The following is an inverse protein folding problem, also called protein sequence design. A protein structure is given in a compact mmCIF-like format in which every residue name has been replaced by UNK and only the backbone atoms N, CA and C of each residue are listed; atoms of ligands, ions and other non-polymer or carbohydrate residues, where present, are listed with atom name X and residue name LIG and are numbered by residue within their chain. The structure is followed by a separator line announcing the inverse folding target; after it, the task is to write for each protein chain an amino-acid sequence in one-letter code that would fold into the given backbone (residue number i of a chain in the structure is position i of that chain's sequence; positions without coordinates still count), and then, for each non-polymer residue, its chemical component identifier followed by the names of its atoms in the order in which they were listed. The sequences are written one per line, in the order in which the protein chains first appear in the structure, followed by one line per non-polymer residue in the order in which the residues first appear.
data_IF_430682443337
#
_entry.id   IF_430682443337
#
_cell.length_a   1.000
_cell.length_b   1.000
_cell.length_c   1.000
_cell.angle_alpha   90.00
_cell.angle_beta   90.00
_cell.angle_gamma   90.00
#
_symmetry.space_group_name_H-M   'P 1'
#
loop_
_entity.id
_entity.type
_entity.pdbx_description
1 polymer ?
#
# COMPACT_ATOMS: atom_id res chain seq x y z
N UNK A 1 -58.68 -2.78 -29.80
CA UNK A 1 -57.50 -2.53 -31.06
C UNK A 1 -56.89 -3.31 -31.17
N UNK A 2 -56.40 -3.62 -32.79
CA UNK A 2 -55.53 -5.05 -33.14
C UNK A 2 -53.92 -4.47 -33.46
N UNK A 3 -53.16 -5.65 -32.90
CA UNK A 3 -51.85 -5.67 -34.09
C UNK A 3 -51.12 -7.22 -33.28
N UNK A 4 -51.86 -8.41 -33.33
CA UNK A 4 -50.20 -9.06 -34.29
C UNK A 4 -48.65 -9.64 -33.30
N UNK A 5 -48.67 -10.31 -32.48
CA UNK A 5 -48.17 -11.83 -32.89
C UNK A 5 -46.58 -11.42 -33.90
N UNK A 6 -45.89 -12.15 -33.64
CA UNK A 6 -45.39 -13.53 -33.47
C UNK A 6 -43.87 -13.63 -33.01
N UNK A 7 -43.15 -14.97 -32.59
CA UNK A 7 -43.27 -15.93 -31.46
C UNK A 7 -41.94 -16.66 -31.66
N UNK A 8 -42.34 -17.74 -30.97
CA UNK A 8 -40.87 -18.60 -30.28
C UNK A 8 -39.86 -19.41 -31.82
N UNK A 9 -38.47 -19.14 -31.69
CA UNK A 9 -38.09 -20.72 -32.07
C UNK A 9 -36.64 -20.75 -31.28
N UNK A 10 -36.48 -21.93 -31.15
CA UNK A 10 -35.38 -22.64 -30.58
C UNK A 10 -34.54 -23.09 -31.36
N UNK A 11 -33.69 -23.41 -32.00
CA UNK A 11 -33.02 -24.27 -32.64
C UNK A 11 -31.80 -25.23 -32.21
N UNK A 12 -31.76 -26.46 -31.94
CA UNK A 12 -30.94 -27.42 -32.18
C UNK A 12 -30.69 -28.39 -33.06
N UNK A 13 -29.91 -28.18 -33.48
CA UNK A 13 -29.49 -29.18 -35.17
C UNK A 13 -28.21 -30.12 -35.10
N UNK A 14 -27.89 -31.43 -35.31
CA UNK A 14 -27.38 -32.42 -34.65
C UNK A 14 -27.43 -32.81 -36.26
N UNK A 15 -25.47 -33.39 -36.85
CA UNK A 15 -24.98 -34.79 -37.19
C UNK A 15 -24.31 -34.91 -38.33
N UNK A 16 -23.01 -35.17 -37.98
CA UNK A 16 -21.99 -36.39 -39.07
C UNK A 16 -21.74 -35.58 -40.18
N UNK A 17 -20.80 -36.36 -40.81
CA UNK A 17 -19.71 -37.73 -40.76
C UNK A 17 -18.44 -37.04 -41.27
N UNK A 18 -17.12 -37.63 -40.88
CA UNK A 18 -16.54 -39.15 -40.93
C UNK A 18 -16.64 -39.39 -42.29
N UNK A 19 -15.12 -39.57 -43.26
CA UNK A 19 -14.17 -39.67 -43.03
C UNK A 19 -12.86 -39.00 -43.74
N UNK A 20 -11.82 -39.50 -44.36
CA UNK A 20 -11.08 -41.11 -44.30
C UNK A 20 -9.44 -40.57 -44.26
N UNK A 21 -8.62 -41.38 -43.95
CA UNK A 21 -7.20 -41.85 -44.36
C UNK A 21 -6.04 -41.22 -44.87
N UNK A 22 -5.28 -41.40 -44.25
CA UNK A 22 -3.78 -41.29 -44.52
C UNK A 22 -2.60 -42.78 -43.88
N UNK A 23 -1.76 -43.24 -44.68
CA UNK A 23 -1.05 -44.36 -44.40
C UNK A 23 0.24 -43.90 -45.25
N UNK A 24 0.93 -44.29 -44.36
CA UNK A 24 2.90 -44.67 -44.60
C UNK A 24 3.42 -45.05 -43.00
N UNK A 25 3.85 -45.91 -42.61
CA UNK A 25 4.67 -45.80 -41.52
C UNK A 25 6.53 -46.52 -42.31
N UNK A 26 7.34 -46.06 -41.58
CA UNK A 26 8.61 -46.65 -41.44
C UNK A 26 9.29 -46.74 -40.08
N UNK A 27 9.92 -47.65 -40.21
CA UNK A 27 10.25 -48.46 -38.97
C UNK A 27 11.79 -47.34 -38.39
N UNK A 28 12.23 -47.37 -36.70
CA UNK A 28 13.73 -46.75 -37.06
C UNK A 28 14.25 -46.83 -35.41
N UNK A 29 14.60 -47.44 -35.32
CA UNK A 29 15.63 -48.36 -34.16
C UNK A 29 15.60 -47.35 -32.78
N UNK A 30 15.30 -48.47 -31.43
CA UNK A 30 16.16 -48.41 -30.35
C UNK A 30 17.03 -47.87 -30.43
N UNK A 31 17.36 -46.65 -29.81
CA UNK A 31 18.96 -46.23 -29.62
C UNK A 31 19.64 -46.05 -28.27
N UNK A 32 20.16 -46.97 -27.52
CA UNK A 32 20.23 -46.65 -26.03
C UNK A 32 21.22 -45.41 -25.94
N UNK A 33 21.02 -44.79 -24.29
CA UNK A 33 21.43 -43.87 -24.03
C UNK A 33 21.20 -43.49 -22.65
N UNK A 34 22.67 -43.41 -21.85
CA UNK A 34 22.74 -43.23 -20.16
C UNK A 34 22.08 -42.11 -19.95
N UNK A 35 21.48 -42.43 -18.67
CA UNK A 35 20.48 -41.34 -17.52
C UNK A 35 22.18 -40.90 -16.69
N UNK A 36 22.66 -40.09 -17.40
CA UNK A 36 23.57 -38.85 -17.06
C UNK A 36 23.00 -37.95 -16.06
N UNK A 37 22.61 -38.13 -14.47
CA UNK A 37 21.88 -37.56 -13.42
C UNK A 37 22.96 -35.82 -13.43
N UNK A 38 22.29 -35.20 -14.19
CA UNK A 38 22.88 -33.53 -13.99
C UNK A 38 21.58 -33.24 -12.63
N UNK A 39 22.90 -33.38 -11.46
CA UNK A 39 22.71 -32.37 -10.37
C UNK A 39 22.99 -31.05 -10.62
N UNK A 40 21.69 -30.75 -10.70
CA UNK A 40 21.01 -28.80 -11.11
C UNK A 40 22.03 -28.09 -9.73
N UNK A 41 22.92 -27.27 -10.12
CA UNK A 41 23.87 -26.88 -8.84
C UNK A 41 22.52 -25.66 -8.46
N UNK A 42 22.70 -25.55 -7.05
CA UNK A 42 21.57 -24.49 -6.54
C UNK A 42 21.94 -22.90 -6.88
N UNK A 43 21.43 -22.40 -7.60
CA UNK A 43 21.34 -21.36 -8.36
C UNK A 43 20.72 -20.15 -7.37
N UNK A 44 21.81 -19.40 -6.72
CA UNK A 44 21.88 -18.14 -5.67
C UNK A 44 21.15 -16.94 -6.35
N UNK A 45 19.88 -17.05 -5.96
CA UNK A 45 19.58 -15.89 -6.27
C UNK A 45 19.84 -14.89 -5.38
N UNK A 46 20.87 -14.21 -6.12
CA UNK A 46 21.48 -12.79 -5.70
C UNK A 46 20.75 -11.88 -5.49
N UNK A 47 20.17 -11.58 -3.79
CA UNK A 47 19.75 -10.41 -3.77
C UNK A 47 20.38 -9.21 -3.90
N UNK A 48 19.69 -8.70 -4.96
CA UNK A 48 20.32 -7.28 -5.09
C UNK A 48 19.77 -6.28 -4.24
N UNK A 49 20.98 -5.89 -3.24
CA UNK A 49 21.00 -5.35 -2.50
C UNK A 49 21.25 -3.85 -3.52
N UNK A 50 20.12 -3.18 -3.51
CA UNK A 50 19.94 -1.98 -4.32
C UNK A 50 20.30 -0.52 -3.28
N UNK A 51 21.60 0.04 -3.40
CA UNK A 51 22.08 1.31 -3.16
C UNK A 51 20.86 2.40 -2.32
N UNK A 52 20.35 2.23 -1.30
CA UNK A 52 19.39 3.24 -0.38
C UNK A 52 19.58 4.83 -1.73
N UNK A 53 18.49 5.15 -2.23
CA UNK A 53 18.33 6.28 -2.90
C UNK A 53 18.18 7.52 -1.81
N UNK A 54 18.96 8.54 -1.98
CA UNK A 54 19.27 9.81 -1.23
C UNK A 54 18.15 10.91 -1.85
N UNK A 55 16.84 10.53 -1.15
CA UNK A 55 15.80 11.19 -1.54
C UNK A 55 15.02 12.08 -0.41
N UNK A 56 16.08 13.27 -0.42
CA UNK A 56 15.59 13.64 1.07
C UNK A 56 13.98 14.33 0.45
N UNK A 57 13.27 14.39 2.17
CA UNK A 57 11.80 14.81 1.74
C UNK A 57 12.06 16.20 2.48
N UNK A 58 10.75 17.20 2.15
CA UNK A 58 10.46 18.40 3.09
C UNK A 58 9.59 17.42 4.53
N UNK A 59 10.05 17.77 5.77
CA UNK A 59 9.02 18.32 6.55
C UNK A 59 8.09 19.15 6.34
N UNK A 60 6.82 18.28 7.11
CA UNK A 60 5.11 19.21 7.21
C UNK A 60 4.97 18.95 8.49
N UNK A 61 3.94 19.93 8.95
CA UNK A 61 3.07 19.61 10.30
C UNK A 61 2.81 18.80 10.79
N UNK A 62 3.47 18.27 12.02
CA UNK A 62 2.57 17.00 12.98
C UNK A 62 1.17 17.00 12.96
N UNK A 63 0.17 18.38 12.59
CA UNK A 63 -0.99 18.46 13.01
C UNK A 63 -1.81 18.07 14.43
N UNK A 64 -2.51 18.00 14.44
CA UNK A 64 -3.75 18.27 16.09
C UNK A 64 -3.88 16.90 16.56
N UNK A 65 -3.26 15.58 15.67
CA UNK A 65 -4.22 14.64 16.36
C UNK A 65 -2.71 13.56 16.43
N UNK A 66 -1.02 13.63 16.37
CA UNK A 66 -0.59 12.98 17.29
C UNK A 66 -0.58 12.63 18.35
N UNK A 67 -0.48 11.46 18.85
CA UNK A 67 -0.67 10.77 20.69
C UNK A 67 0.92 9.63 20.15
N UNK A 68 1.56 9.88 21.06
CA UNK A 68 2.52 9.24 21.33
C UNK A 68 2.36 7.80 22.08
N UNK A 69 1.46 7.13 21.68
CA UNK A 69 0.79 5.57 22.61
C UNK A 69 1.84 4.82 22.94
N UNK A 70 2.67 4.72 22.16
CA UNK A 70 4.18 3.85 22.18
C UNK A 70 3.56 2.01 21.89
N UNK A 71 2.66 1.90 20.99
CA UNK A 71 2.54 1.03 19.92
C UNK A 71 3.12 0.12 19.37
N UNK A 72 4.05 -0.33 19.81
CA UNK A 72 5.00 -1.73 18.99
C UNK A 72 4.26 -2.52 17.77
N UNK A 73 3.98 -2.02 16.75
CA UNK A 73 3.03 -2.81 15.69
C UNK A 73 2.77 -2.59 14.37
N UNK A 74 2.82 -3.81 13.79
CA UNK A 74 2.73 -3.73 12.13
C UNK A 74 1.29 -3.58 11.70
N UNK A 75 0.79 -4.45 11.85
CA UNK A 75 -0.96 -4.12 11.77
C UNK A 75 -1.42 -3.08 12.66
N UNK A 76 -1.74 -1.83 12.45
CA UNK A 76 -2.27 -0.99 12.81
C UNK A 76 -3.46 -1.06 12.89
N UNK A 77 -4.35 -1.84 11.86
CA UNK A 77 -6.48 -1.75 11.51
C UNK A 77 -6.86 -1.66 12.86
N UNK A 78 -6.55 -2.71 13.68
CA UNK A 78 -6.90 -3.38 14.90
C UNK A 78 -6.97 -2.29 15.82
N UNK A 79 -8.44 -1.87 16.59
CA UNK A 79 -8.38 -1.46 18.02
C UNK A 79 -8.00 -2.45 19.32
N UNK A 80 -6.17 -1.94 19.89
CA UNK A 80 -5.90 -2.73 21.03
C UNK A 80 -6.77 -3.22 22.37
N UNK A 81 -7.87 -2.22 22.60
CA UNK A 81 -8.81 -2.53 24.02
C UNK A 81 -9.62 -3.77 23.63
N UNK A 82 -10.14 -3.99 22.62
CA UNK A 82 -11.71 -4.50 21.55
C UNK A 82 -11.19 -5.60 20.95
N UNK A 83 -10.05 -5.68 20.10
CA UNK A 83 -9.49 -5.92 18.73
C UNK A 83 -10.87 -5.78 17.79
N UNK A 84 -11.39 -4.90 17.85
CA UNK A 84 -12.46 -4.40 16.67
C UNK A 84 -11.47 -3.62 15.31
N UNK A 85 -11.46 -4.18 13.78
CA UNK A 85 -10.62 -3.63 12.98
C UNK A 85 -11.44 -2.82 12.59
N UNK A 86 -10.72 -1.69 11.84
CA UNK A 86 -11.33 -0.77 10.71
C UNK A 86 -10.90 -1.13 9.08
N UNK A 87 -12.39 -1.04 8.82
CA UNK A 87 -13.27 -1.09 7.04
C UNK A 87 -12.34 -0.23 6.55
N UNK A 88 -11.82 -1.01 5.12
CA UNK A 88 -11.46 0.28 4.63
C UNK A 88 -10.83 -0.96 3.26
N UNK A 89 -9.82 -0.08 2.13
CA UNK A 89 -8.82 -0.96 1.49
C UNK A 89 -7.89 -1.11 1.94
N UNK A 90 -7.29 -2.36 2.31
CA UNK A 90 -6.08 -2.54 2.63
C UNK A 90 -5.20 -1.83 2.12
N UNK A 91 -3.60 -1.51 2.63
CA UNK A 91 -3.01 -0.77 2.45
C UNK A 91 -1.70 -1.76 3.15
N UNK A 92 -0.81 -1.79 2.48
CA UNK A 92 0.72 -2.84 3.04
C UNK A 92 1.87 -1.38 3.00
N UNK A 93 2.30 -0.49 3.78
CA UNK A 93 2.82 0.79 3.68
C UNK A 93 4.34 0.19 4.33
N UNK A 94 5.13 0.29 3.48
CA UNK A 94 7.15 0.39 3.32
C UNK A 94 7.34 1.44 3.10
N UNK A 95 8.22 1.93 3.97
CA UNK A 95 9.03 2.64 4.53
C UNK A 95 10.54 2.49 4.06
N UNK A 96 11.21 3.29 3.49
CA UNK A 96 12.52 2.64 2.77
C UNK A 96 13.77 4.07 3.59
N UNK A 97 14.07 3.76 5.01
CA UNK A 97 14.84 4.77 5.18
C UNK A 97 16.34 4.79 5.15
N UNK A 98 16.92 5.98 5.18
CA UNK A 98 18.14 6.21 4.67
C UNK A 98 19.11 7.32 5.45
N UNK A 99 20.08 7.12 6.08
CA UNK A 99 21.02 8.47 6.37
C UNK A 99 21.75 9.18 5.28
N UNK A 100 22.15 10.02 5.15
CA UNK A 100 22.56 10.71 4.16
C UNK A 100 23.67 10.98 4.76
N UNK A 101 24.46 10.74 4.22
CA UNK A 101 25.72 10.84 4.40
C UNK A 101 26.22 11.84 3.29
N UNK A 102 27.43 12.44 2.93
CA UNK A 102 28.69 13.26 2.69
C UNK A 102 29.45 12.39 0.91
N UNK A 103 29.11 11.29 1.34
CA UNK A 103 29.34 10.16 0.10
C UNK A 103 28.49 9.22 -0.64
N UNK A 104 27.73 8.79 -0.01
CA UNK A 104 26.94 8.15 0.19
C UNK A 104 25.44 7.56 0.95
N UNK A 105 24.76 7.38 0.37
CA UNK A 105 23.22 7.10 1.47
C UNK A 105 23.26 5.86 2.07
N UNK A 106 23.64 5.54 3.15
CA UNK A 106 23.05 3.58 4.08
C UNK A 106 22.29 3.88 4.54
N UNK A 107 21.46 2.63 4.71
CA UNK A 107 20.29 2.37 5.67
C UNK A 107 20.49 2.68 6.86
N UNK A 108 18.96 3.24 6.92
CA UNK A 108 19.21 3.78 8.96
C UNK A 108 18.21 3.09 9.72
N UNK A 109 19.23 1.82 10.16
CA UNK A 109 18.41 0.71 11.13
C UNK A 109 18.38 1.73 13.10
N UNK A 110 17.40 0.51 13.52
CA UNK A 110 17.03 1.06 15.00
C UNK A 110 16.36 2.67 14.88
N UNK A 111 15.96 3.36 14.07
CA UNK A 111 14.97 4.32 13.83
C UNK A 111 13.51 3.92 14.71
N UNK A 112 12.39 4.55 15.21
CA UNK A 112 11.41 4.47 15.32
C UNK A 112 10.47 5.48 14.10
N UNK A 113 9.91 4.60 13.08
CA UNK A 113 8.55 5.14 12.90
C UNK A 113 7.57 4.97 13.28
N UNK A 114 6.48 6.10 13.33
CA UNK A 114 5.63 6.65 14.01
C UNK A 114 4.72 6.56 12.86
N UNK A 115 3.28 5.99 12.79
CA UNK A 115 2.32 6.52 11.90
C UNK A 115 0.88 6.49 12.23
N UNK A 116 0.20 7.59 12.11
CA UNK A 116 -1.15 7.93 12.07
C UNK A 116 -1.93 8.38 11.04
N UNK A 117 -3.30 8.17 10.96
CA UNK A 117 -3.99 8.57 10.19
C UNK A 117 -5.53 8.37 10.63
N UNK A 118 -6.45 8.70 9.55
CA UNK A 118 -8.23 8.99 10.12
C UNK A 118 -8.60 7.44 9.38
N UNK A 119 -9.78 6.65 9.86
CA UNK A 119 -10.23 5.63 9.38
C UNK A 119 -11.08 6.36 7.63
N UNK A 120 -11.85 5.44 6.86
CA UNK A 120 -12.22 5.95 5.93
C UNK A 120 -13.50 7.00 6.36
N UNK A 121 -14.04 7.04 7.14
CA UNK A 121 -14.77 8.32 7.18
C UNK A 121 -14.60 9.67 7.96
N UNK A 122 -12.81 9.69 7.84
CA UNK A 122 -12.06 10.68 8.27
C UNK A 122 -11.96 10.89 9.32
N UNK A 123 -11.88 9.93 10.67
CA UNK A 123 -12.47 9.59 12.07
C UNK A 123 -10.65 9.48 12.83
N UNK A 124 -10.20 10.20 12.97
CA UNK A 124 -9.25 10.15 14.09
C UNK A 124 -9.51 9.43 15.28
N UNK A 125 -8.47 8.33 15.76
CA UNK A 125 -8.40 7.82 17.25
C UNK A 125 -7.69 8.17 18.42
N UNK A 126 -8.12 7.86 19.63
CA UNK A 126 -7.36 8.31 20.71
C UNK A 126 -7.28 9.87 21.04
N UNK A 127 -8.62 10.68 20.50
CA UNK A 127 -8.47 12.35 20.41
C UNK A 127 -9.96 13.05 20.48
N UNK A 128 -10.13 13.69 20.76
CA UNK A 128 -11.51 14.84 21.21
C UNK A 128 -10.89 15.84 19.80
N UNK A 129 -12.20 15.52 18.96
CA UNK A 129 -12.80 16.96 18.03
C UNK A 129 -14.25 17.76 18.49
N UNK A 130 -13.76 18.22 17.64
CA UNK A 130 -15.83 18.96 17.69
C UNK A 130 -16.77 18.17 17.32
N UNK A 131 -15.84 16.99 16.46
CA UNK A 131 -17.26 16.10 16.06
C UNK A 131 -16.93 14.64 16.18
N UNK A 132 -16.38 14.90 17.12
CA UNK A 132 -16.12 12.83 17.50
C UNK A 132 -15.43 12.82 18.66
N UNK A 133 -15.47 11.97 19.75
CA UNK A 133 -14.74 11.46 20.54
C UNK A 133 -14.35 10.14 20.07
N UNK A 134 -12.81 10.14 20.62
CA UNK A 134 -12.24 8.56 20.85
C UNK A 134 -11.03 8.47 21.80
N UNK A 135 -11.60 9.03 22.98
CA UNK A 135 -10.67 8.46 23.99
C UNK A 135 -10.59 7.00 24.08
N UNK A 136 -9.54 6.37 24.34
CA UNK A 136 -9.23 4.98 24.89
C UNK A 136 -9.85 4.33 23.58
N UNK A 137 -9.95 4.58 22.32
CA UNK A 137 -9.91 3.61 20.90
C UNK A 137 -8.26 4.17 20.46
N UNK A 138 -7.78 3.55 19.93
CA UNK A 138 -6.09 3.25 19.47
C UNK A 138 -6.37 2.77 17.87
N UNK A 139 -7.28 3.04 17.28
CA UNK A 139 -7.14 2.46 15.63
C UNK A 139 -6.16 3.09 14.87
N UNK A 140 -5.46 2.92 13.78
CA UNK A 140 -4.83 2.92 12.64
C UNK A 140 -3.72 4.48 13.35
N UNK A 141 -2.95 3.34 14.32
CA UNK A 141 -2.16 4.09 14.93
C UNK A 141 -0.22 2.87 15.59
N UNK A 142 0.56 3.54 15.28
CA UNK A 142 1.97 2.72 15.69
C UNK A 142 2.91 3.23 15.13
N UNK A 143 4.08 1.88 16.21
CA UNK A 143 5.53 2.18 15.51
C UNK A 143 5.96 1.08 14.78
N UNK A 144 6.79 1.37 14.40
CA UNK A 144 7.66 -0.29 14.12
C UNK A 144 9.45 0.44 13.89
N UNK A 145 10.30 -0.29 14.10
CA UNK A 145 11.90 0.18 14.48
C UNK A 145 12.20 -0.04 13.06
N UNK A 146 12.76 0.30 12.31
CA UNK A 146 13.75 0.38 11.07
C UNK A 146 14.73 -1.14 11.46
N UNK A 147 14.65 -1.79 10.32
CA UNK A 147 15.62 -3.24 10.34
C UNK A 147 16.85 -2.77 10.16
N UNK A 148 17.76 -3.78 9.85
CA UNK A 148 19.49 -3.81 9.54
C UNK A 148 19.08 -2.91 8.13
N UNK A 149 17.89 -3.35 7.38
CA UNK A 149 18.11 -2.65 5.89
C UNK A 149 17.08 -1.10 5.94
N UNK A 150 17.04 -0.70 7.16
CA UNK A 150 16.39 0.47 7.10
C UNK A 150 15.02 0.70 6.89
N UNK A 151 14.45 -0.42 6.39
CA UNK A 151 13.24 -0.64 5.83
C UNK A 151 12.04 -0.79 7.23
N UNK A 152 10.63 -0.06 7.38
CA UNK A 152 10.17 -0.62 8.39
C UNK A 152 8.33 -0.55 7.60
N UNK A 153 7.38 -1.74 7.80
CA UNK A 153 6.31 -1.93 7.14
C UNK A 153 5.25 -2.03 8.00
N UNK A 154 3.88 -1.59 7.76
CA UNK A 154 2.66 -1.69 8.29
C UNK A 154 1.72 -2.06 7.61
N UNK A 155 0.72 -2.73 8.00
CA UNK A 155 -0.61 -3.09 7.62
C UNK A 155 -1.83 -2.15 8.06
N UNK A 156 -2.30 -1.57 6.98
CA UNK A 156 -2.81 -0.32 7.35
C UNK A 156 -4.50 -0.77 6.22
N UNK A 157 -5.00 0.91 6.49
CA UNK A 157 -6.57 0.83 5.39
C UNK A 157 -5.87 2.47 4.86
N UNK A 158 -6.35 2.37 3.12
CA UNK A 158 -5.59 3.53 2.81
C UNK A 158 -6.80 4.69 3.70
N UNK A 159 -6.36 5.94 3.52
CA UNK A 159 -7.10 6.70 4.50
C UNK A 159 -8.40 7.66 3.92
N UNK A 160 -9.29 7.92 5.08
CA UNK A 160 -10.18 8.65 4.58
C UNK A 160 -9.66 9.94 4.31
N UNK A 161 -10.80 10.82 4.03
CA UNK A 161 -10.11 12.40 4.24
C UNK A 161 -11.32 13.41 5.36
N UNK A 162 -10.76 14.79 5.52
CA UNK A 162 -11.77 15.45 6.29
C UNK A 162 -12.03 16.97 5.28
N UNK A 163 -12.49 17.52 6.40
CA UNK A 163 -12.95 19.06 5.70
C UNK A 163 -11.71 20.06 5.59
N UNK A 164 -11.26 20.32 4.42
CA UNK A 164 -10.12 21.09 4.34
C UNK A 164 -8.82 20.48 4.45
N UNK A 165 -8.74 19.43 4.17
CA UNK A 165 -7.73 18.15 3.73
C UNK A 165 -7.93 17.24 2.36
N UNK A 166 -7.08 17.26 1.83
CA UNK A 166 -6.98 15.96 0.86
C UNK A 166 -6.63 14.64 1.92
N UNK A 167 -6.72 13.55 0.75
CA UNK A 167 -6.22 12.12 1.78
C UNK A 167 -5.00 11.94 2.30
N UNK A 168 -4.64 11.57 2.95
CA UNK A 168 -2.90 11.76 4.18
C UNK A 168 -2.91 11.17 4.98
N UNK A 169 -1.67 10.34 5.08
CA UNK A 169 -1.11 9.30 6.63
C UNK A 169 0.26 10.36 7.04
N UNK A 170 0.08 10.44 8.46
CA UNK A 170 0.96 11.33 9.04
C UNK A 170 1.91 10.18 9.17
N UNK A 171 3.81 10.66 9.05
CA UNK A 171 4.63 9.94 9.98
C UNK A 171 5.42 10.89 10.61
N UNK A 172 6.19 10.27 11.77
CA UNK A 172 7.49 10.70 12.62
C UNK A 172 7.91 9.41 12.60
N UNK A 173 9.57 10.18 12.30
CA UNK A 173 11.04 9.18 12.14
C UNK A 173 11.94 9.98 13.52
N UNK A 174 11.92 8.86 14.42
CA UNK A 174 12.79 9.44 15.70
C UNK A 174 13.80 8.73 16.12
N UNK A 175 15.24 8.85 16.01
CA UNK A 175 16.67 8.51 15.94
C UNK A 175 16.41 8.07 17.44
N UNK A 176 17.72 7.41 17.16
CA UNK A 176 18.65 7.13 18.84
C UNK A 176 19.30 7.83 19.61
N UNK A 177 19.51 8.83 18.75
CA UNK A 177 20.43 10.36 19.05
C UNK A 177 19.10 11.84 19.54
N UNK A 178 17.94 11.62 18.99
CA UNK A 178 16.48 11.70 19.70
C UNK A 178 16.18 13.16 18.96
N UNK A 179 16.55 12.93 17.37
CA UNK A 179 16.18 13.95 16.37
C UNK A 179 15.09 13.49 15.82
N UNK A 180 13.67 14.24 15.61
CA UNK A 180 13.04 14.17 14.68
C UNK A 180 12.46 14.35 13.28
N UNK A 181 12.21 13.67 12.56
CA UNK A 181 11.22 14.18 10.95
C UNK A 181 10.08 13.67 11.09
N UNK A 182 9.17 15.13 10.93
CA UNK A 182 7.95 15.06 10.85
C UNK A 182 7.19 15.58 9.46
N UNK A 183 6.42 14.50 9.02
CA UNK A 183 5.85 14.83 7.68
C UNK A 183 4.51 13.96 7.84
N UNK A 184 4.22 13.91 6.11
CA UNK A 184 2.57 13.31 5.61
C UNK A 184 3.35 12.64 4.26
N UNK A 185 2.33 11.59 3.96
CA UNK A 185 2.88 11.07 2.42
C UNK A 185 1.27 11.21 2.19
N UNK A 186 1.18 11.61 0.76
CA UNK A 186 -0.25 12.26 0.02
C UNK A 186 -0.38 10.71 -0.93
N UNK A 187 -1.33 10.63 -1.94
CA UNK A 187 -1.99 10.04 -2.75
C UNK A 187 -1.74 10.76 -4.15
N UNK A 188 -1.77 9.71 -5.29
CA UNK A 188 -2.68 10.48 -6.21
C UNK A 188 -3.79 10.65 -6.92
N UNK A 189 -4.38 11.75 -6.88
CA UNK A 189 -5.96 12.32 -6.93
C UNK A 189 -6.82 11.24 -7.78
N UNK A 190 -6.15 10.19 -8.67
CA UNK A 190 -6.99 9.41 -10.00
C UNK A 190 -7.25 7.70 -9.16
N UNK A 191 -6.19 7.89 -8.20
CA UNK A 191 -6.17 6.72 -7.34
C UNK A 191 -7.55 7.15 -6.07
N UNK A 192 -6.87 8.32 -5.66
CA UNK A 192 -8.22 8.72 -4.42
C UNK A 192 -9.76 8.73 -5.17
N UNK A 193 -9.76 8.96 -6.19
CA UNK A 193 -11.27 8.76 -6.90
C UNK A 193 -11.65 7.33 -6.86
N UNK A 194 -10.92 6.18 -7.16
CA UNK A 194 -10.67 5.16 -7.21
C UNK A 194 -11.43 4.45 -6.39
N UNK A 195 -10.15 5.12 -5.17
CA UNK A 195 -10.32 4.70 -3.56
C UNK A 195 -12.02 4.70 -3.21
N UNK A 196 -12.73 5.93 -3.48
CA UNK A 196 -13.41 6.51 -3.15
C UNK A 196 -15.05 6.53 -3.48
N UNK A 197 -14.75 5.81 -5.11
CA UNK A 197 -15.80 5.01 -5.72
C UNK A 197 -16.82 3.56 -5.15
N UNK A 198 -15.92 2.92 -3.87
CA UNK A 198 -16.25 2.01 -3.01
C UNK A 198 -16.49 1.93 -1.86
N UNK A 199 -17.27 1.02 -1.38
CA UNK A 199 -17.49 1.26 0.31
C UNK A 199 -16.55 0.60 0.93
N UNK A 200 -16.02 1.17 2.06
CA UNK A 200 -16.78 2.10 3.04
C UNK A 200 -16.58 3.64 2.59
N UNK A 201 -15.70 3.80 1.46
CA UNK A 201 -15.91 5.68 1.39
C UNK A 201 -16.45 6.05 0.35
N UNK A 202 -17.72 5.43 -0.23
CA UNK A 202 -18.60 6.25 -1.18
C UNK A 202 -19.74 6.59 -0.51
N UNK A 203 -19.65 6.32 1.14
CA UNK A 203 -21.16 7.19 1.51
C UNK A 203 -21.12 8.64 1.48
N UNK A 204 -19.99 8.81 1.03
CA UNK A 204 -19.24 10.60 1.60
C UNK A 204 -19.39 11.40 0.99
N UNK A 205 -19.30 12.56 0.55
CA UNK A 205 -19.40 13.90 -0.23
C UNK A 205 -17.65 13.65 -1.30
N UNK A 206 -18.25 14.19 -2.02
CA UNK A 206 -16.58 14.93 -3.00
C UNK A 206 -15.65 15.24 -2.11
N UNK A 207 -14.25 14.43 -2.13
CA UNK A 207 -12.72 14.64 -1.22
C UNK A 207 -12.64 16.21 -1.89
N UNK A 208 -11.44 16.26 -1.22
CA UNK A 208 -10.52 17.64 -1.33
C UNK A 208 -9.29 16.79 -2.19
N UNK A 209 -9.28 17.92 -3.47
CA UNK A 209 -7.75 17.32 -4.40
C UNK A 209 -6.82 17.45 -3.97
N UNK A 210 -5.70 17.46 -4.30
CA UNK A 210 -4.27 17.77 -3.63
C UNK A 210 -4.01 19.15 -3.81
N UNK A 211 -4.03 19.58 -4.90
CA UNK A 211 -4.59 20.75 -5.09
C UNK A 211 -5.27 21.84 -4.82
N UNK A 212 -6.38 21.55 -3.90
CA UNK A 212 -6.67 21.95 -2.91
C UNK A 212 -6.44 22.36 -1.89
N UNK A 213 -5.63 21.51 -1.08
CA UNK A 213 -4.99 21.46 0.51
C UNK A 213 -3.80 22.33 0.07
N UNK A 214 -3.72 23.23 1.39
CA UNK A 214 -2.85 24.12 1.58
C UNK A 214 -1.38 23.57 2.35
N UNK A 215 -1.64 22.73 2.50
CA UNK A 215 -0.64 21.58 3.44
C UNK A 215 0.38 20.58 1.70
N UNK A 216 -0.74 20.12 0.82
CA UNK A 216 0.21 19.55 0.06
C UNK A 216 0.47 20.52 -0.71
N UNK A 217 0.00 21.80 -1.27
CA UNK A 217 1.02 23.11 -1.91
C UNK A 217 2.03 23.17 -1.52
N UNK A 218 2.31 22.86 -0.02
CA UNK A 218 3.70 23.28 0.65
C UNK A 218 4.75 21.75 0.28
N UNK A 219 4.79 21.55 -0.67
CA UNK A 219 5.48 20.65 -0.79
C UNK A 219 5.32 19.13 -0.80
N UNK A 220 3.99 18.88 -1.15
CA UNK A 220 3.76 17.90 -0.96
C UNK A 220 3.79 16.87 -2.22
N UNK A 221 3.72 17.44 -3.39
CA UNK A 221 4.18 16.61 -4.47
C UNK A 221 5.44 16.00 -4.16
N UNK A 222 6.79 16.34 -3.57
CA UNK A 222 7.53 15.20 -2.89
C UNK A 222 7.12 14.79 -1.85
N UNK A 223 5.89 14.36 -1.79
CA UNK A 223 5.42 13.43 -0.51
C UNK A 223 4.52 12.50 -1.01
N UNK A 224 4.40 12.12 -2.25
CA UNK A 224 3.66 11.28 -2.95
C UNK A 224 3.80 9.93 -2.83
N UNK A 225 2.47 9.05 -2.35
CA UNK A 225 3.24 7.92 -1.89
C UNK A 225 3.21 6.56 -3.10
N UNK A 226 4.27 5.84 -3.64
CA UNK A 226 4.17 5.30 -4.70
C UNK A 226 3.39 3.84 -4.48
N UNK A 227 2.26 3.83 -5.03
CA UNK A 227 1.48 2.81 -4.87
C UNK A 227 1.41 1.63 -6.06
N UNK A 228 1.53 0.53 -5.77
CA UNK A 228 1.22 -0.49 -6.86
C UNK A 228 -0.22 -1.40 -6.32
N UNK A 229 -0.77 -1.83 -7.31
CA UNK A 229 -2.31 -2.92 -6.94
C UNK A 229 -1.82 -4.19 -6.35
N UNK A 230 -2.34 -4.72 -5.52
CA UNK A 230 -2.09 -6.23 -5.33
C UNK A 230 -3.73 -6.82 -4.81
N UNK A 231 -3.84 -8.00 -4.67
CA UNK A 231 -4.81 -8.85 -4.40
C UNK A 231 -5.86 -8.49 -4.19
N UNK A 232 -5.49 -7.44 -2.83
CA UNK A 232 -6.81 -6.83 -1.95
C UNK A 232 -6.77 -5.56 -1.48
N UNK A 233 -5.86 -4.58 -2.58
CA UNK A 233 -5.90 -3.38 -2.41
C UNK A 233 -4.55 -2.85 -2.66
N UNK A 234 -3.51 -1.93 -1.98
CA UNK A 234 -2.61 -1.59 -2.61
C UNK A 234 -0.69 -1.69 -1.62
N UNK A 235 0.32 -1.99 -2.23
CA UNK A 235 0.96 -1.86 -1.85
C UNK A 235 1.75 -0.19 -1.65
N UNK A 236 1.90 0.26 -0.90
CA UNK A 236 3.03 1.57 -0.98
C UNK A 236 3.88 1.50 -0.83
N UNK A 237 5.28 2.09 -1.58
CA UNK A 237 6.12 1.84 -0.80
C UNK A 237 6.67 3.69 -1.10
N UNK A 238 7.87 4.05 -0.06
CA UNK A 238 8.32 5.64 0.40
C UNK A 238 9.51 5.33 0.81
N UNK A 239 10.48 6.39 0.19
CA UNK A 239 12.14 6.18 0.11
C UNK A 239 12.02 7.70 0.29
N UNK A 240 13.01 7.73 1.59
CA UNK A 240 13.46 8.44 2.45
C UNK A 240 14.73 9.21 2.66
N UNK A 241 15.51 9.54 2.95
CA UNK A 241 17.09 9.97 3.20
C UNK A 241 16.78 11.40 4.49
N UNK A 242 17.21 11.02 5.39
CA UNK A 242 16.98 12.31 6.37
C UNK A 242 19.05 12.91 6.49
N UNK A 243 18.86 13.76 6.65
CA UNK A 243 19.73 14.56 7.04
C UNK A 243 20.30 15.12 8.38
N UNK A 244 20.44 13.94 9.25
CA UNK A 244 21.41 14.16 10.65
C UNK A 244 22.51 15.43 10.97
N UNK A 245 22.05 15.92 11.95
CA UNK A 245 22.87 16.90 12.39
C UNK A 245 24.03 16.51 12.98
#
# INVERSE_FOLDING_TARGET
MQRLRFSRRQILGVMRSIAAVSLVGCVGRKVEGDAIAQTAAPTTSQTISQTPGCVVRPQQTEGPYFVDDRLNRSDIRSNPADGAVKEGVPLRLVFQISQVGAQACTPLSEAMVDVWHCDAQGVYSDVQDRSFDTGGQQFLRGYQVTTVNGTAEFLTIYPGWYPGRTPHIHFKIRTAQGEEFTSQLYFDDAVSDRVYAQVPYSVRQRHPTNAQDGIFRSGGDRLLLTLTEDRSGYIGQFEIGLQMA
#
